data_IF_812071768059
#
_entry.id   IF_812071768059
#
_cell.length_a   1.000
_cell.length_b   1.000
_cell.length_c   1.000
_cell.angle_alpha   90.00
_cell.angle_beta   90.00
_cell.angle_gamma   90.00
#
_symmetry.space_group_name_H-M   'P 1'
#
loop_
_entity.id
_entity.type
_entity.pdbx_description
1 polymer ?
#
# COMPACT_ATOMS: atom_id res chain seq x y z
N UNK A 1 -8.15 19.09 1.38
CA UNK A 1 -8.23 17.55 0.28
C UNK A 1 -7.57 16.49 1.48
N UNK A 2 -8.39 15.78 2.11
CA UNK A 2 -7.74 15.01 3.40
C UNK A 2 -6.57 13.64 2.92
N UNK A 3 -6.05 13.25 3.40
CA UNK A 3 -4.93 12.33 3.57
C UNK A 3 -5.68 10.54 2.92
N UNK A 4 -6.82 10.76 3.17
CA UNK A 4 -7.28 9.66 2.85
C UNK A 4 -7.79 9.32 1.32
N UNK A 5 -8.37 10.56 0.87
CA UNK A 5 -8.44 11.02 -0.39
C UNK A 5 -6.88 10.66 -1.36
N UNK A 6 -5.64 11.23 -0.98
CA UNK A 6 -4.79 10.89 -1.35
C UNK A 6 -3.96 9.52 -1.60
N UNK A 7 -4.14 8.73 -0.23
CA UNK A 7 -3.94 7.75 -0.17
C UNK A 7 -5.04 6.54 -0.71
N UNK A 8 -6.03 6.79 -1.35
CA UNK A 8 -7.45 6.17 -1.86
C UNK A 8 -6.65 6.28 -4.03
N UNK A 9 -6.54 7.28 -3.80
CA UNK A 9 -6.01 8.16 -5.22
C UNK A 9 -4.84 6.82 -5.49
N UNK A 10 -3.43 6.91 -4.89
CA UNK A 10 -3.07 6.21 -5.17
C UNK A 10 -2.57 4.40 -5.32
N UNK A 11 -3.40 4.21 -4.06
CA UNK A 11 -3.61 3.22 -4.25
C UNK A 11 -4.51 2.80 -5.61
N UNK A 12 -5.42 3.07 -6.13
CA UNK A 12 -6.49 2.87 -7.24
C UNK A 12 -5.29 3.46 -8.69
N UNK A 13 -3.93 4.35 -8.25
CA UNK A 13 -3.36 4.48 -9.57
C UNK A 13 -2.52 3.57 -9.84
N UNK A 14 -1.98 2.64 -8.64
CA UNK A 14 -1.04 1.62 -8.67
C UNK A 14 -1.67 0.40 -9.55
N UNK A 15 -3.18 -0.05 -8.80
CA UNK A 15 -3.88 -0.79 -9.14
C UNK A 15 -3.92 -0.28 -11.49
N UNK A 16 -4.64 0.55 -11.47
CA UNK A 16 -4.28 0.99 -12.80
C UNK A 16 -3.19 0.19 -13.65
N UNK A 17 -1.92 0.96 -13.13
CA UNK A 17 -0.68 0.76 -13.68
C UNK A 17 -0.86 -0.97 -13.81
N UNK A 18 -0.44 -1.44 -12.59
CA UNK A 18 -0.22 -3.26 -12.76
C UNK A 18 -1.47 -3.91 -14.18
N UNK A 19 -2.78 -2.96 -13.86
CA UNK A 19 -3.50 -3.12 -14.97
C UNK A 19 -3.06 -3.65 -16.66
N UNK A 20 -2.86 -1.84 -16.57
CA UNK A 20 -2.13 -1.34 -18.09
C UNK A 20 -0.75 -2.35 -18.29
N UNK A 21 0.38 -2.60 -17.57
CA UNK A 21 1.14 -3.26 -17.65
C UNK A 21 1.03 -4.58 -17.76
N UNK A 22 -0.01 -5.65 -17.18
CA UNK A 22 -0.38 -6.97 -17.92
C UNK A 22 -0.81 -6.96 -19.15
N UNK A 23 -2.13 -6.00 -19.69
CA UNK A 23 -2.59 -5.47 -20.71
C UNK A 23 -1.26 -5.45 -21.82
N UNK A 24 -0.58 -4.49 -21.89
CA UNK A 24 0.69 -4.21 -22.48
C UNK A 24 1.79 -5.05 -22.96
N UNK A 25 1.80 -5.94 -21.96
CA UNK A 25 2.91 -7.97 -21.97
C UNK A 25 1.75 -8.61 -23.09
N UNK A 26 0.56 -8.95 -22.39
CA UNK A 26 -0.19 -9.43 -23.62
C UNK A 26 0.02 -8.85 -25.26
N UNK A 27 -0.69 -7.70 -25.29
CA UNK A 27 -0.64 -7.28 -26.67
C UNK A 27 1.07 -7.51 -27.12
N UNK A 28 2.45 -7.41 -26.15
CA UNK A 28 3.27 -6.97 -27.38
C UNK A 28 3.71 -8.64 -27.20
N UNK A 29 3.34 -9.75 -26.53
CA UNK A 29 3.57 -10.91 -27.03
C UNK A 29 2.76 -11.37 -28.43
N UNK A 30 1.55 -11.33 -28.22
CA UNK A 30 0.72 -11.57 -29.66
C UNK A 30 1.25 -10.75 -30.80
N UNK A 31 1.70 -9.36 -30.50
CA UNK A 31 2.00 -8.32 -32.05
C UNK A 31 3.63 -8.34 -32.17
N UNK A 32 4.19 -9.27 -31.70
CA UNK A 32 5.26 -9.08 -31.64
C UNK A 32 6.47 -10.37 -32.20
N UNK A 33 5.82 -11.33 -32.38
CA UNK A 33 6.29 -12.15 -33.15
C UNK A 33 6.89 -13.38 -31.46
N UNK A 34 6.29 -13.47 -30.22
CA UNK A 34 6.88 -13.81 -29.16
C UNK A 34 7.89 -13.23 -28.18
N UNK A 35 8.90 -12.05 -28.75
CA UNK A 35 9.49 -11.06 -28.43
C UNK A 35 9.04 -9.90 -27.70
N UNK A 36 9.08 -9.94 -26.36
CA UNK A 36 9.37 -8.98 -25.75
C UNK A 36 10.36 -7.73 -25.63
N UNK A 37 10.13 -6.36 -26.00
CA UNK A 37 11.21 -5.62 -26.43
C UNK A 37 11.48 -5.12 -25.04
N UNK A 38 12.57 -5.12 -24.86
CA UNK A 38 13.28 -4.18 -23.71
C UNK A 38 13.06 -2.81 -23.01
N UNK A 39 12.42 -2.31 -23.51
CA UNK A 39 11.84 -0.84 -23.24
C UNK A 39 10.15 -1.59 -22.90
N UNK A 40 9.76 -2.42 -23.24
CA UNK A 40 8.12 -2.87 -22.84
C UNK A 40 8.76 -3.51 -21.31
N UNK A 41 9.49 -4.52 -21.50
CA UNK A 41 9.65 -5.19 -20.05
C UNK A 41 10.15 -4.54 -19.00
N UNK A 42 11.29 -3.19 -19.01
CA UNK A 42 11.48 -2.10 -18.12
C UNK A 42 10.22 -0.94 -17.86
N UNK A 43 9.09 -1.39 -18.60
CA UNK A 43 7.58 -0.43 -18.05
C UNK A 43 7.49 -1.16 -17.21
N UNK A 44 7.41 -2.60 -17.81
CA UNK A 44 6.36 -3.27 -16.80
C UNK A 44 7.42 -3.85 -15.73
N UNK A 45 8.30 -3.59 -15.44
CA UNK A 45 9.02 -3.83 -14.12
C UNK A 45 9.16 -2.55 -13.49
N UNK A 46 8.84 -1.39 -13.55
CA UNK A 46 8.76 0.12 -13.38
C UNK A 46 7.39 -0.12 -12.88
N UNK A 47 6.46 -0.33 -13.48
CA UNK A 47 4.88 -0.20 -12.74
C UNK A 47 4.74 -1.32 -11.58
N UNK A 48 5.66 -2.79 -11.47
CA UNK A 48 5.41 -3.18 -10.61
C UNK A 48 6.27 -2.76 -9.49
N UNK A 49 7.33 -2.19 -9.83
CA UNK A 49 8.02 -1.52 -8.29
C UNK A 49 7.32 -0.13 -8.38
N UNK A 50 6.23 0.29 -8.45
CA UNK A 50 5.60 1.31 -8.12
C UNK A 50 4.81 1.03 -7.71
N UNK A 51 3.99 -0.02 -7.60
CA UNK A 51 2.51 -0.32 -7.07
C UNK A 51 3.22 -1.32 -6.17
N UNK A 52 4.36 -2.34 -5.98
CA UNK A 52 4.76 -2.57 -4.72
C UNK A 52 5.35 -1.46 -3.55
N UNK A 53 6.07 -0.42 -4.28
CA UNK A 53 6.38 0.19 -3.40
C UNK A 53 5.07 0.79 -2.52
N UNK A 54 3.40 1.95 -3.19
CA UNK A 54 2.77 1.93 -2.89
C UNK A 54 2.06 0.84 -1.44
N UNK A 55 1.52 -0.28 -1.86
CA UNK A 55 0.99 -1.04 -0.76
C UNK A 55 2.15 -1.49 -0.17
N UNK A 56 3.45 -1.93 -0.10
CA UNK A 56 4.78 -1.83 1.04
C UNK A 56 4.46 -0.67 1.71
N UNK A 57 4.05 0.52 1.63
CA UNK A 57 4.06 1.76 2.60
C UNK A 57 2.59 1.85 3.25
N UNK A 58 1.55 1.59 2.62
CA UNK A 58 0.47 1.32 3.30
C UNK A 58 0.41 0.10 4.16
N UNK A 59 1.02 -0.88 3.67
CA UNK A 59 0.68 -2.19 5.16
C UNK A 59 1.80 -1.67 6.14
N UNK A 60 3.15 -0.85 5.95
CA UNK A 60 3.68 -0.49 6.89
C UNK A 60 3.12 0.17 7.97
N UNK A 61 2.41 1.29 7.19
CA UNK A 61 1.87 2.56 8.10
C UNK A 61 0.90 1.66 9.13
N UNK A 62 -0.05 1.14 8.30
CA UNK A 62 -1.34 0.27 8.82
C UNK A 62 -0.85 -0.05 10.16
N UNK A 63 -0.18 -1.04 9.80
CA UNK A 63 1.02 -2.06 10.95
C UNK A 63 1.22 -1.22 12.30
N UNK A 64 1.82 -0.05 11.64
CA UNK A 64 2.48 1.01 12.70
C UNK A 64 1.36 1.76 13.70
N UNK A 65 0.13 2.22 13.15
CA UNK A 65 -0.62 2.63 13.41
C UNK A 65 -1.28 2.05 14.21
N UNK A 66 -1.53 0.68 13.96
CA UNK A 66 -2.22 -0.20 14.99
C UNK A 66 -1.41 -0.50 16.64
N UNK A 67 0.04 -0.81 15.93
CA UNK A 67 0.76 -0.90 17.27
C UNK A 67 0.48 0.44 18.35
N UNK A 68 0.61 1.54 17.62
CA UNK A 68 0.63 2.84 18.61
C UNK A 68 -0.88 2.90 19.00
N UNK A 69 -1.28 2.62 18.29
CA UNK A 69 -3.45 2.37 18.97
C UNK A 69 -3.35 1.83 19.94
N UNK A 70 -2.71 0.48 19.94
CA UNK A 70 -2.94 -0.62 21.09
C UNK A 70 -2.01 -0.50 22.42
N UNK A 71 -0.74 0.61 22.20
CA UNK A 71 -0.10 1.21 23.20
C UNK A 71 -0.78 1.93 23.83
N UNK A 72 -0.98 3.02 23.10
CA UNK A 72 -1.87 4.52 23.56
C UNK A 72 -3.25 4.04 25.04
N UNK A 73 -3.78 2.88 24.01
CA UNK A 73 -5.10 2.06 24.46
C UNK A 73 -4.69 1.39 25.94
N UNK A 74 -3.59 0.59 26.04
CA UNK A 74 -3.05 0.07 27.63
C UNK A 74 -2.79 1.01 27.90
N UNK A 75 -2.21 2.18 27.82
CA UNK A 75 -1.37 2.84 28.78
C UNK A 75 -2.54 4.35 29.75
N UNK A 76 -3.54 4.22 29.06
CA UNK A 76 -4.99 4.48 28.89
C UNK A 76 -6.17 3.69 29.89
N UNK A 77 -6.28 2.71 29.42
CA UNK A 77 -6.79 1.36 30.53
C UNK A 77 -5.80 1.60 31.84
N UNK A 78 -4.54 1.55 31.40
CA UNK A 78 -3.87 1.16 33.33
C UNK A 78 -3.97 2.32 33.78
N UNK A 79 -3.94 3.79 33.42
CA UNK A 79 -3.98 4.93 34.44
C UNK A 79 -5.93 4.69 34.74
N UNK A 80 -6.71 4.66 34.01
CA UNK A 80 -7.97 4.79 34.58
C UNK A 80 -8.25 3.80 35.95
N UNK A 81 -7.47 2.32 35.41
CA UNK A 81 -7.88 1.81 36.60
C UNK A 81 -7.24 1.79 38.16
N UNK A 82 -6.01 2.02 37.93
CA UNK A 82 -5.43 3.08 38.94
C UNK A 82 -5.99 4.05 39.77
N UNK A 83 -6.74 4.90 39.10
CA UNK A 83 -7.64 6.39 39.65
C UNK A 83 -8.41 5.70 39.59
N UNK A 84 -9.21 4.32 39.63
CA UNK A 84 -10.50 3.83 39.96
C UNK A 84 -10.33 3.21 41.51
N UNK A 85 -8.85 2.18 41.54
CA UNK A 85 -8.80 1.84 42.60
C UNK A 85 -8.02 2.65 43.73
N UNK A 86 -7.63 3.66 43.52
CA UNK A 86 -7.34 4.71 44.47
C UNK A 86 -8.47 5.70 44.96
N UNK A 87 -9.46 5.79 44.60
CA UNK A 87 -10.99 6.33 44.79
C UNK A 87 -11.70 4.86 45.78
N UNK A 88 -11.54 3.47 45.92
CA UNK A 88 -12.42 2.50 47.08
C UNK A 88 -11.16 2.41 47.90
#
# INVERSE_FOLDING_TARGET
MTPDTKEKIQYTTAVIMIVSAVVLAFICFFLNHYKIEDSVLWYIAQALVYAASIFGISLAINTKMGQVKNDVKQYVDKELNKHSNEKN
#
